data_IF_576732806680
#
_entry.id   IF_576732806680
#
_cell.length_a   1.000
_cell.length_b   1.000
_cell.length_c   1.000
_cell.angle_alpha   90.00
_cell.angle_beta   90.00
_cell.angle_gamma   90.00
#
_symmetry.space_group_name_H-M   'P 1'
#
loop_
_entity.id
_entity.type
_entity.pdbx_description
1 polymer ?
#
# COMPACT_ATOMS: atom_id res chain seq x y z
N UNK A 1 18.76 25.80 -22.07
CA UNK A 1 18.65 24.45 -21.94
C UNK A 1 18.07 23.64 -20.98
N UNK A 2 19.62 23.69 -20.15
CA UNK A 2 19.56 22.39 -19.02
C UNK A 2 18.37 22.76 -18.36
N UNK A 3 17.53 23.63 -17.73
CA UNK A 3 16.27 23.71 -17.28
C UNK A 3 15.22 23.26 -17.46
N UNK A 4 15.07 23.51 -18.93
CA UNK A 4 14.14 23.02 -19.42
C UNK A 4 13.80 21.06 -20.08
N UNK A 5 15.29 20.44 -19.74
CA UNK A 5 15.48 19.30 -19.92
C UNK A 5 14.98 18.86 -18.48
N UNK A 6 15.63 19.47 -17.14
CA UNK A 6 15.32 18.82 -15.92
C UNK A 6 13.59 19.29 -15.15
N UNK A 7 12.63 20.11 -15.94
CA UNK A 7 11.14 20.53 -16.04
C UNK A 7 10.54 19.17 -17.17
N UNK A 8 11.30 18.49 -17.88
CA UNK A 8 10.68 17.49 -18.81
C UNK A 8 11.24 16.65 -18.31
N UNK A 9 12.05 16.03 -17.31
CA UNK A 9 12.64 14.61 -16.68
C UNK A 9 11.55 14.42 -15.62
N UNK A 10 11.02 16.04 -14.64
CA UNK A 10 10.35 15.95 -13.61
C UNK A 10 9.04 15.74 -13.74
N UNK A 11 8.19 16.23 -14.92
CA UNK A 11 7.26 16.03 -15.43
C UNK A 11 7.02 14.18 -15.60
N UNK A 12 7.74 13.76 -16.21
CA UNK A 12 7.83 12.12 -16.47
C UNK A 12 7.60 11.33 -15.32
N UNK A 13 8.73 11.81 -14.07
CA UNK A 13 8.02 11.55 -12.99
C UNK A 13 7.25 11.61 -12.48
N UNK A 14 6.70 12.59 -12.26
CA UNK A 14 5.21 13.30 -11.90
C UNK A 14 4.39 12.20 -12.50
N UNK A 15 4.13 12.44 -13.92
CA UNK A 15 3.12 11.43 -14.65
C UNK A 15 3.34 9.85 -14.14
N UNK A 16 4.58 9.29 -14.09
CA UNK A 16 4.59 7.87 -13.40
C UNK A 16 4.11 7.83 -12.08
N UNK A 17 4.47 8.96 -11.17
CA UNK A 17 4.09 9.01 -9.92
C UNK A 17 1.88 9.15 -9.84
N UNK A 18 1.41 9.58 -10.92
CA UNK A 18 0.02 9.28 -11.35
C UNK A 18 -0.19 8.19 -11.50
N UNK A 19 0.29 7.34 -12.67
CA UNK A 19 -0.31 6.26 -12.97
C UNK A 19 0.02 5.39 -11.54
N UNK A 20 0.99 5.39 -10.81
CA UNK A 20 0.98 4.12 -9.85
C UNK A 20 -0.10 4.52 -8.75
N UNK A 21 -0.74 5.63 -8.47
CA UNK A 21 -1.92 6.06 -7.37
C UNK A 21 -2.84 5.19 -8.07
N UNK A 22 -2.99 5.43 -8.94
CA UNK A 22 -4.27 5.03 -9.55
C UNK A 22 -4.64 3.11 -9.46
N UNK A 23 -3.47 2.67 -8.99
CA UNK A 23 -3.36 1.40 -8.68
C UNK A 23 -3.51 1.06 -7.26
N UNK A 24 -3.09 2.29 -6.79
CA UNK A 24 -3.49 2.10 -4.67
C UNK A 24 -4.55 2.05 -4.94
N UNK A 25 -4.87 0.94 -3.62
CA UNK A 25 -6.46 0.96 -3.13
C UNK A 25 -6.49 2.13 -1.93
N UNK A 26 -7.27 3.21 -2.63
CA UNK A 26 -7.73 4.47 -1.78
C UNK A 26 -9.27 4.58 -1.68
N UNK A 27 -9.76 5.24 -0.80
CA UNK A 27 -10.95 5.91 -0.55
C UNK A 27 -11.55 7.03 -1.83
N UNK A 28 -12.85 6.96 -2.03
CA UNK A 28 -12.67 7.90 -3.24
C UNK A 28 -12.50 9.28 -3.19
N UNK A 29 -12.88 9.71 -1.95
CA UNK A 29 -12.39 10.85 -1.42
C UNK A 29 -11.12 11.14 -0.46
N UNK A 30 -10.56 10.13 -0.72
CA UNK A 30 -9.01 10.12 0.14
C UNK A 30 -8.22 11.70 -0.08
N UNK A 31 -7.52 12.02 -0.08
CA UNK A 31 -6.59 12.93 0.03
C UNK A 31 -5.48 12.16 -1.19
N UNK A 32 -4.79 12.71 -1.83
CA UNK A 32 -4.04 12.51 -2.74
C UNK A 32 -2.98 11.89 -1.82
N UNK A 33 -2.12 11.05 -2.15
CA UNK A 33 -0.68 10.34 -1.15
C UNK A 33 0.46 10.87 -1.22
N UNK A 34 0.90 11.57 -0.84
CA UNK A 34 2.79 12.00 -0.84
C UNK A 34 3.23 10.76 -1.31
N UNK A 35 4.64 11.62 -1.89
CA UNK A 35 5.56 10.33 -3.12
C UNK A 35 5.63 9.32 -2.13
N UNK A 36 6.21 9.87 -0.63
CA UNK A 36 6.67 8.41 -0.12
C UNK A 36 5.48 7.65 0.39
N UNK A 37 4.74 8.26 0.86
CA UNK A 37 3.44 7.05 1.07
C UNK A 37 2.73 6.48 -0.17
N UNK A 38 2.53 6.92 -1.47
CA UNK A 38 2.64 6.19 -2.50
C UNK A 38 3.52 5.14 -2.69
N UNK A 39 4.54 5.25 -2.52
CA UNK A 39 5.52 4.20 -2.34
C UNK A 39 5.04 3.01 -1.62
N UNK A 40 4.97 3.49 -0.37
CA UNK A 40 4.98 2.44 0.79
C UNK A 40 3.55 1.55 0.50
N UNK A 41 2.88 2.42 0.00
CA UNK A 41 1.67 1.47 -0.21
C UNK A 41 1.55 0.93 -1.22
N UNK A 42 2.28 1.21 -2.47
CA UNK A 42 2.18 0.50 -3.24
C UNK A 42 3.76 -0.88 -2.92
N UNK A 43 4.46 -0.77 -2.42
CA UNK A 43 5.27 -2.00 -1.64
C UNK A 43 4.00 -3.13 -0.92
N UNK A 44 3.16 -1.92 -0.18
CA UNK A 44 2.57 -3.05 0.98
C UNK A 44 1.37 -3.75 0.22
N UNK A 45 0.95 -3.19 -1.05
CA UNK A 45 0.13 -3.82 -1.79
C UNK A 45 0.70 -4.73 -2.16
N UNK A 46 1.32 -4.70 -3.34
CA UNK A 46 2.29 -5.70 -4.19
C UNK A 46 2.51 -7.46 -2.81
N UNK A 47 2.61 -6.92 -1.68
CA UNK A 47 3.00 -8.11 -0.40
C UNK A 47 1.58 -8.68 0.03
N UNK A 48 0.40 -8.02 -0.24
CA UNK A 48 -0.39 -8.18 0.29
C UNK A 48 -0.90 -9.09 -0.78
N UNK A 49 -0.90 -8.85 -1.75
CA UNK A 49 -1.77 -9.77 -3.55
C UNK A 49 -0.79 -10.96 -3.52
N UNK A 50 0.61 -11.04 -3.47
CA UNK A 50 1.25 -11.76 -2.85
C UNK A 50 1.08 -12.91 -1.73
N UNK A 51 0.85 -12.42 -0.81
CA UNK A 51 0.37 -12.98 0.24
C UNK A 51 -1.21 -14.03 0.19
N UNK A 52 -1.98 -13.47 -0.46
CA UNK A 52 -3.46 -13.69 -0.98
C UNK A 52 -2.93 -15.05 -2.21
N UNK A 53 -2.40 -14.70 -3.04
CA UNK A 53 -1.90 -15.54 -3.76
C UNK A 53 -1.24 -17.29 -3.23
N UNK A 54 -0.44 -17.13 -1.93
CA UNK A 54 -0.15 -18.08 -1.23
C UNK A 54 -1.35 -18.89 -0.56
N UNK A 55 -2.40 -17.94 0.02
CA UNK A 55 -3.39 -18.89 0.70
C UNK A 55 -3.79 -19.76 0.34
N UNK A 56 -4.67 -19.08 -1.15
CA UNK A 56 -4.90 -19.78 -2.52
C UNK A 56 -4.68 -21.21 -2.67
N UNK A 57 -3.07 -21.31 -2.84
CA UNK A 57 -2.20 -22.46 -2.60
C UNK A 57 -2.12 -23.47 -1.56
N UNK A 58 -2.76 -22.99 -0.48
CA UNK A 58 -2.63 -23.82 0.53
C UNK A 58 -1.40 -23.94 1.38
N UNK A 59 -0.66 -22.39 1.39
CA UNK A 59 0.48 -22.46 1.68
C UNK A 59 0.35 -21.34 3.33
N UNK A 60 1.00 -21.49 4.40
CA UNK A 60 0.61 -20.83 5.55
C UNK A 60 1.00 -19.45 5.46
N UNK A 61 0.87 -18.44 5.82
CA UNK A 61 0.89 -17.05 5.34
C UNK A 61 2.29 -16.99 6.05
N UNK A 62 3.56 -16.49 5.96
CA UNK A 62 4.43 -16.50 6.80
C UNK A 62 4.43 -14.72 7.31
N UNK A 63 4.02 -14.24 8.21
CA UNK A 63 3.07 -12.77 8.55
C UNK A 63 4.72 -11.91 8.33
N UNK A 64 5.06 -11.31 6.77
CA UNK A 64 5.89 -10.21 6.87
C UNK A 64 4.53 -8.80 6.34
N UNK A 65 3.80 -9.10 7.08
CA UNK A 65 3.01 -7.81 6.49
C UNK A 65 2.47 -6.83 7.12
N UNK A 66 3.29 -6.52 7.94
CA UNK A 66 2.98 -5.15 9.23
C UNK A 66 4.07 -4.00 9.31
N UNK A 67 4.67 -3.32 8.23
CA UNK A 67 5.45 -1.97 8.08
C UNK A 67 4.60 -0.90 6.86
N UNK A 68 4.37 -0.33 7.31
CA UNK A 68 4.25 0.74 8.22
C UNK A 68 2.73 1.49 7.80
N UNK A 69 2.62 3.00 9.22
CA UNK A 69 1.71 3.74 9.06
C UNK A 69 0.39 3.80 9.72
N UNK A 70 -0.16 3.41 11.02
CA UNK A 70 -0.01 3.94 12.32
C UNK A 70 0.55 5.17 12.34
N UNK A 71 -0.34 6.45 11.55
CA UNK A 71 -1.09 7.63 11.56
C UNK A 71 -2.64 8.22 11.28
N UNK A 72 -3.13 6.97 11.12
CA UNK A 72 -4.38 7.37 11.06
C UNK A 72 -4.86 7.18 12.00
N UNK A 73 -4.85 8.12 13.01
CA UNK A 73 -5.95 8.20 14.39
C UNK A 73 -7.26 8.49 14.12
N UNK A 74 -8.34 7.67 14.14
CA UNK A 74 -9.44 7.68 14.00
C UNK A 74 -9.71 6.55 15.17
N UNK A 75 -10.12 6.69 16.62
CA UNK A 75 -10.52 6.09 17.66
C UNK A 75 -11.54 5.38 17.52
N UNK A 76 -11.34 4.05 17.54
CA UNK A 76 -11.51 2.63 18.13
C UNK A 76 -11.19 1.38 18.58
N UNK A 77 -9.95 1.04 19.31
CA UNK A 77 -9.12 0.34 19.72
C UNK A 77 -10.07 -0.79 20.39
N UNK A 78 -11.25 -1.04 20.22
CA UNK A 78 -11.69 -2.37 21.10
C UNK A 78 -10.39 -3.21 20.27
N UNK A 79 -9.51 -3.90 21.75
CA UNK A 79 -8.91 -4.50 21.99
C UNK A 79 -9.56 -6.23 21.88
N UNK A 80 -8.58 -6.93 21.76
CA UNK A 80 -8.91 -8.40 22.11
C UNK A 80 -9.79 -8.86 20.50
N UNK A 81 -9.19 -9.67 19.91
CA UNK A 81 -9.12 -11.78 20.41
C UNK A 81 -8.43 -12.31 18.89
N UNK A 82 -7.45 -12.98 19.64
CA UNK A 82 -6.78 -14.23 18.67
C UNK A 82 -8.44 -15.22 19.20
N UNK A 83 -8.63 -15.37 17.82
CA UNK A 83 -9.11 -16.87 17.77
C UNK A 83 -8.80 -17.20 16.31
N UNK A 84 -8.51 -19.01 16.76
CA UNK A 84 -7.61 -19.98 15.97
C UNK A 84 -8.90 -20.40 15.31
N UNK A 85 -9.21 -20.41 14.06
CA UNK A 85 -9.87 -21.13 13.41
C UNK A 85 -9.78 -22.26 13.69
N UNK A 86 -10.48 -23.31 14.86
CA UNK A 86 -10.65 -24.73 14.72
C UNK A 86 -11.31 -24.98 13.43
N UNK A 87 -10.99 -25.81 12.49
CA UNK A 87 -12.10 -26.47 11.57
C UNK A 87 -12.65 -27.56 12.40
N UNK A 88 -13.86 -27.58 12.15
CA UNK A 88 -14.66 -28.90 12.31
C UNK A 88 -14.89 -29.68 11.27
#
# INVERSE_FOLDING_TARGET
>A
AANMRERKRMQSINDAFEKLRVHIPTMPYEKRLSKVDTLRMAIGYINFLGGIMQVDQGEEIYEKTFIANDQFQTESNLKSSHLPYSLA
#
